data_IF_718205549738
#
_entry.id   IF_718205549738
#
_cell.length_a   1.000
_cell.length_b   1.000
_cell.length_c   1.000
_cell.angle_alpha   90.00
_cell.angle_beta   90.00
_cell.angle_gamma   90.00
#
_symmetry.space_group_name_H-M   'P 1'
#
loop_
_entity.id
_entity.type
_entity.pdbx_description
1 polymer ?
#
# COMPACT_ATOMS: atom_id res chain seq x y z
N UNK A 1 -0.17 2.73 -17.48
CA UNK A 1 -0.08 4.56 -17.37
C UNK A 1 -1.32 4.25 -16.18
N UNK A 2 -0.79 5.09 -15.36
CA UNK A 2 -2.52 5.58 -14.13
C UNK A 2 -2.75 6.40 -15.07
N UNK A 3 -4.09 6.38 -15.24
CA UNK A 3 -4.84 7.71 -15.69
C UNK A 3 -5.42 8.64 -14.68
N UNK A 4 -4.21 9.56 -14.13
CA UNK A 4 -5.03 10.69 -13.48
C UNK A 4 -4.99 11.98 -14.27
N UNK A 5 -5.72 12.34 -14.16
CA UNK A 5 -5.64 14.25 -13.71
C UNK A 5 -5.59 14.75 -12.98
N UNK A 6 -4.11 15.09 -12.73
CA UNK A 6 -3.38 15.44 -12.08
C UNK A 6 -4.17 17.35 -11.56
N UNK A 7 -5.12 18.03 -12.00
CA UNK A 7 -5.23 18.98 -11.93
C UNK A 7 -6.65 18.99 -10.68
N UNK A 8 -7.19 17.79 -10.79
CA UNK A 8 -8.21 17.56 -9.99
C UNK A 8 -7.58 17.05 -8.70
N UNK A 9 -6.30 16.71 -8.21
CA UNK A 9 -5.84 15.59 -7.30
C UNK A 9 -4.82 16.41 -6.42
N UNK A 10 -4.76 16.59 -5.46
CA UNK A 10 -3.89 16.85 -4.46
C UNK A 10 -2.80 16.05 -4.12
N UNK A 11 -1.66 16.80 -4.44
CA UNK A 11 -0.26 15.71 -3.95
C UNK A 11 0.60 16.07 -2.60
N UNK A 12 0.58 15.39 -1.70
CA UNK A 12 1.04 15.39 -0.20
C UNK A 12 2.33 14.44 0.01
N UNK A 13 3.54 14.78 -0.10
CA UNK A 13 4.56 13.54 0.51
C UNK A 13 4.72 13.54 2.16
N UNK A 14 4.15 12.17 2.42
CA UNK A 14 3.94 11.47 3.60
C UNK A 14 5.36 11.87 4.07
N UNK A 15 5.69 11.53 4.76
CA UNK A 15 7.48 11.67 5.49
C UNK A 15 7.77 10.43 4.95
N UNK A 16 8.80 10.57 4.51
CA UNK A 16 9.45 9.27 4.16
C UNK A 16 9.82 8.22 5.02
N UNK A 17 9.62 7.06 5.03
CA UNK A 17 9.67 5.78 5.83
C UNK A 17 10.98 5.56 5.53
N UNK A 18 11.33 4.89 6.39
CA UNK A 18 13.21 4.53 6.51
C UNK A 18 13.57 4.14 4.92
N UNK A 19 12.64 3.43 4.62
CA UNK A 19 13.20 2.81 3.48
C UNK A 19 12.05 2.86 1.77
N UNK A 20 11.28 3.51 2.32
CA UNK A 20 10.24 4.16 0.90
C UNK A 20 10.14 5.22 1.21
N UNK A 21 9.52 5.84 -0.19
CA UNK A 21 8.87 7.45 -0.12
C UNK A 21 7.49 7.25 -0.22
N UNK A 22 6.84 7.91 0.50
CA UNK A 22 5.14 7.57 -0.01
C UNK A 22 4.28 9.17 0.18
N UNK A 23 3.77 8.74 -1.02
CA UNK A 23 2.78 10.57 -1.84
C UNK A 23 1.76 9.60 -1.38
N UNK A 24 0.77 10.38 -0.91
CA UNK A 24 -0.87 10.25 -0.85
C UNK A 24 -1.15 11.67 -1.88
N UNK A 25 -2.35 11.01 -2.30
CA UNK A 25 -3.07 11.70 -3.73
C UNK A 25 -4.27 11.72 -3.04
N UNK A 26 -4.58 13.02 -2.84
CA UNK A 26 -6.09 12.76 -2.58
C UNK A 26 -6.92 13.99 -3.64
N UNK A 27 -8.56 13.90 -3.84
CA UNK A 27 -9.08 14.44 -4.79
C UNK A 27 -9.43 16.10 -4.34
N UNK A 28 -8.93 16.85 -5.00
CA UNK A 28 -8.99 18.55 -4.30
C UNK A 28 -10.10 18.89 -3.68
N UNK A 29 -11.46 18.45 -4.06
CA UNK A 29 -12.61 18.97 -3.89
C UNK A 29 -13.68 17.10 -3.72
N UNK A 30 -13.68 16.75 -2.43
CA UNK A 30 -14.55 16.08 -1.70
C UNK A 30 -15.55 15.21 -2.79
N UNK A 31 -15.00 15.02 -3.72
CA UNK A 31 -15.74 14.91 -5.29
C UNK A 31 -16.02 13.23 -4.75
N UNK A 32 -17.38 12.90 -4.63
CA UNK A 32 -17.70 11.80 -4.42
C UNK A 32 -17.28 10.80 -5.15
N UNK A 33 -16.77 9.60 -4.90
CA UNK A 33 -16.40 8.53 -5.51
C UNK A 33 -15.09 8.48 -5.75
N UNK A 34 -14.24 9.81 -6.09
CA UNK A 34 -12.81 9.31 -6.24
C UNK A 34 -12.46 9.15 -4.75
N UNK A 35 -11.45 7.98 -4.59
CA UNK A 35 -10.97 7.26 -2.95
C UNK A 35 -9.15 8.21 -3.05
N UNK A 36 -9.06 8.42 -2.13
CA UNK A 36 -7.73 8.83 -1.55
C UNK A 36 -6.70 7.70 -2.03
N UNK A 37 -5.40 7.88 -2.48
CA UNK A 37 -4.60 6.90 -3.19
C UNK A 37 -3.09 7.16 -2.24
N UNK A 38 -2.58 6.18 -2.17
CA UNK A 38 -0.88 5.81 -2.33
C UNK A 38 -0.21 5.53 -3.19
N UNK A 39 0.92 6.23 -3.27
CA UNK A 39 1.93 5.98 -4.62
C UNK A 39 3.14 5.47 -3.69
N UNK A 40 3.68 4.70 -3.93
CA UNK A 40 4.68 4.05 -2.80
C UNK A 40 5.98 4.07 -4.07
N UNK A 41 6.89 4.53 -3.51
CA UNK A 41 7.95 4.42 -4.58
C UNK A 41 9.10 3.75 -3.62
N UNK A 42 9.42 2.65 -3.79
CA UNK A 42 10.10 1.74 -3.54
C UNK A 42 11.72 2.17 -3.11
N UNK A 43 12.69 1.73 -1.94
CA UNK A 43 13.93 1.94 -2.27
C UNK A 43 14.74 0.83 -3.11
N UNK A 44 15.71 1.23 -3.99
CA UNK A 44 16.64 -0.01 -4.31
C UNK A 44 17.09 -0.68 -3.55
N UNK A 45 17.12 -1.95 -3.94
CA UNK A 45 17.27 -3.60 -2.90
C UNK A 45 17.38 -4.54 -3.68
N UNK A 46 18.34 -5.76 -3.42
CA UNK A 46 18.79 -6.34 -3.97
C UNK A 46 16.77 -7.13 -4.35
N UNK A 47 16.16 -7.84 -5.73
CA UNK A 47 15.29 -8.69 -5.73
C UNK A 47 14.25 -7.78 -5.81
N UNK A 48 14.23 -6.29 -5.62
CA UNK A 48 13.30 -5.71 -5.05
C UNK A 48 12.08 -5.83 -5.87
N UNK A 49 12.27 -5.73 -7.38
CA UNK A 49 11.05 -6.20 -7.70
C UNK A 49 9.97 -6.98 -7.65
N UNK A 50 10.89 -8.20 -7.40
CA UNK A 50 10.35 -10.07 -7.26
C UNK A 50 9.83 -9.73 -5.48
N UNK A 51 10.30 -8.69 -4.71
CA UNK A 51 9.62 -8.58 -3.38
C UNK A 51 8.22 -8.02 -3.32
N UNK A 52 8.48 -6.95 -4.32
CA UNK A 52 7.16 -6.27 -4.82
C UNK A 52 5.67 -6.87 -5.17
N UNK A 53 6.50 -7.23 -6.42
CA UNK A 53 4.92 -8.95 -7.31
C UNK A 53 4.89 -10.01 -6.46
N UNK A 54 5.22 -10.11 -4.69
CA UNK A 54 4.75 -10.92 -4.13
C UNK A 54 4.01 -10.49 -2.83
N UNK A 55 4.35 -9.09 -2.39
CA UNK A 55 3.58 -8.66 -1.62
C UNK A 55 2.52 -8.06 -1.84
N UNK A 56 2.69 -7.68 -3.61
CA UNK A 56 1.29 -6.97 -3.83
C UNK A 56 -0.24 -8.44 -4.33
N UNK A 57 0.94 -9.33 -4.88
CA UNK A 57 -0.36 -10.81 -5.18
C UNK A 57 -0.55 -11.20 -3.41
N UNK A 58 0.22 -11.38 -2.30
CA UNK A 58 -0.43 -11.76 -1.48
C UNK A 58 -1.41 -10.64 -0.59
N UNK A 59 -1.37 -9.32 -0.78
CA UNK A 59 -2.04 -8.26 -0.19
C UNK A 59 -3.46 -8.35 -1.46
N UNK A 60 -3.49 -8.46 -2.65
CA UNK A 60 -4.64 -8.20 -2.87
C UNK A 60 -5.24 -9.68 -2.79
N UNK A 61 -4.33 -10.98 -2.69
CA UNK A 61 -5.56 -12.22 -2.31
C UNK A 61 -5.98 -11.71 -0.68
N UNK A 62 -5.54 -11.12 -0.03
CA UNK A 62 -5.89 -11.08 1.51
C UNK A 62 -6.97 -10.05 0.87
N UNK A 63 -7.27 -8.90 0.66
CA UNK A 63 -8.09 -8.32 0.33
C UNK A 63 -9.24 -8.73 -0.18
N UNK A 64 -9.11 -9.72 -1.47
CA UNK A 64 -10.18 -10.96 -1.55
C UNK A 64 -11.21 -11.58 -0.74
N UNK A 65 -10.18 -11.51 0.19
CA UNK A 65 -10.90 -12.65 1.79
C UNK A 65 -11.31 -11.53 2.43
N UNK A 66 -11.65 -9.77 2.29
CA UNK A 66 -12.01 -9.51 3.08
C UNK A 66 -11.18 -8.68 3.83
N UNK A 67 -9.67 -9.11 4.11
CA UNK A 67 -8.87 -7.80 4.90
C UNK A 67 -9.01 -6.53 4.25
N UNK A 68 -8.93 -5.55 5.58
CA UNK A 68 -8.63 -4.43 5.16
C UNK A 68 -6.59 -3.80 4.69
N UNK A 69 -6.56 -4.56 3.67
CA UNK A 69 -5.08 -5.02 3.01
C UNK A 69 -5.03 -3.67 2.02
N UNK A 70 -3.77 -3.39 1.57
CA UNK A 70 -3.68 -2.56 0.52
C UNK A 70 -3.94 -3.00 -0.80
N UNK A 71 -4.38 -2.77 -1.67
CA UNK A 71 -4.83 -3.25 -3.15
C UNK A 71 -3.89 -2.48 -4.44
N UNK A 72 -3.37 -3.08 -4.98
CA UNK A 72 -3.02 -2.33 -6.46
C UNK A 72 -3.81 -1.77 -7.37
N UNK A 73 -3.69 -0.40 -7.66
CA UNK A 73 -4.66 0.21 -8.63
C UNK A 73 -4.27 -0.13 -10.21
N UNK A 74 -4.98 -0.72 -10.68
CA UNK A 74 -4.70 -0.87 -12.29
C UNK A 74 -4.85 -2.19 -12.82
N UNK A 75 -4.38 -2.48 -13.90
CA UNK A 75 -4.17 -3.98 -14.30
C UNK A 75 -3.33 -4.98 -12.93
N UNK A 76 -3.22 -5.85 -13.46
CA UNK A 76 -2.63 -6.48 -12.21
C UNK A 76 -0.87 -6.90 -12.67
N UNK A 77 -0.78 -6.73 -14.00
CA UNK A 77 0.55 -7.26 -14.49
C UNK A 77 0.93 -5.67 -15.11
N UNK A 78 0.74 -4.89 -14.50
CA UNK A 78 1.06 -3.40 -15.03
C UNK A 78 1.30 -2.38 -13.73
N UNK A 79 1.01 -3.31 -12.48
CA UNK A 79 0.44 -2.38 -11.57
C UNK A 79 2.20 -1.86 -10.57
N UNK A 80 3.37 -2.33 -11.46
CA UNK A 80 4.83 -1.54 -10.80
C UNK A 80 5.34 -0.87 -12.11
N UNK A 81 5.51 0.64 -11.76
CA UNK A 81 5.92 1.22 -12.91
C UNK A 81 7.69 1.12 -12.14
N UNK A 82 8.23 1.29 -13.50
CA UNK A 82 9.98 1.55 -13.48
C UNK A 82 10.08 3.41 -14.27
N UNK A 83 11.02 4.07 -12.60
CA UNK A 83 11.05 5.20 -13.18
C UNK A 83 12.61 4.86 -13.09
N UNK A 84 12.91 5.66 -14.42
CA UNK A 84 14.65 6.22 -14.46
C UNK A 84 14.46 7.37 -13.97
N UNK A 85 15.65 8.18 -13.61
CA UNK A 85 15.73 9.89 -12.87
C UNK A 85 17.60 9.41 -12.48
N UNK A 86 17.92 10.67 -12.86
CA UNK A 86 19.76 10.38 -12.61
C UNK A 86 20.20 9.45 -12.51
N UNK A 87 19.89 8.26 -13.41
CA UNK A 87 21.03 7.09 -13.60
C UNK A 87 20.81 6.30 -12.80
N UNK A 88 19.55 6.06 -12.08
CA UNK A 88 18.91 5.41 -10.94
C UNK A 88 17.59 4.84 -11.50
N UNK A 89 17.41 3.78 -11.16
CA UNK A 89 16.14 2.45 -11.71
C UNK A 89 15.32 2.73 -10.22
N UNK A 90 14.36 3.23 -10.49
CA UNK A 90 13.24 2.91 -9.15
C UNK A 90 12.00 2.22 -9.13
N UNK A 91 11.44 1.45 -9.07
CA UNK A 91 9.94 1.40 -8.96
C UNK A 91 8.86 1.68 -7.71
N UNK A 92 7.71 1.89 -8.35
CA UNK A 92 6.89 2.42 -7.72
C UNK A 92 5.65 1.78 -7.79
N UNK A 93 4.33 1.86 -7.34
CA UNK A 93 3.00 0.87 -7.56
C UNK A 93 2.19 2.29 -6.64
N UNK A 94 0.91 2.18 -7.23
CA UNK A 94 -0.23 3.09 -6.99
C UNK A 94 -1.50 1.87 -6.20
N UNK A 95 -1.26 2.85 -4.34
CA UNK A 95 -2.65 1.38 -3.84
C UNK A 95 -3.53 2.48 -3.33
N UNK A 96 -5.16 1.99 -2.95
CA UNK A 96 -5.57 2.46 -2.96
C UNK A 96 -5.07 2.81 -0.67
N UNK A 97 -5.43 4.34 -0.37
CA UNK A 97 -5.35 4.61 0.95
C UNK A 97 -5.98 4.18 1.92
N UNK A 98 -5.85 3.23 2.84
CA UNK A 98 -5.99 2.27 3.68
C UNK A 98 -6.30 3.40 4.94
N UNK A 99 -7.96 4.11 5.37
CA UNK A 99 -8.44 4.44 6.50
C UNK A 99 -7.76 4.11 7.67
N UNK A 100 -8.00 4.94 8.80
CA UNK A 100 -7.55 4.29 10.13
C UNK A 100 -6.37 5.62 10.48
N UNK A 101 -6.36 5.18 12.05
CA UNK A 101 -4.90 6.01 12.60
C UNK A 101 -4.16 5.13 13.63
N UNK A 102 -2.81 5.25 13.32
CA UNK A 102 -2.11 4.56 14.45
C UNK A 102 -2.17 5.03 15.84
N UNK A 103 -2.06 4.10 16.54
CA UNK A 103 -2.11 4.13 17.98
C UNK A 103 -0.88 4.85 18.26
N UNK A 104 -0.48 5.48 19.16
CA UNK A 104 0.92 5.49 19.99
C UNK A 104 1.01 4.68 20.65
N UNK A 105 2.18 4.36 20.98
CA UNK A 105 2.74 3.48 22.10
C UNK A 105 1.96 3.54 23.56
N UNK A 106 2.18 4.51 23.94
CA UNK A 106 1.86 4.80 25.03
C UNK A 106 0.12 4.35 25.25
N UNK A 107 -1.00 4.44 24.28
CA UNK A 107 -1.89 4.39 23.90
C UNK A 107 -2.11 2.53 23.97
N UNK A 108 -1.57 2.23 24.38
CA UNK A 108 -1.50 0.11 23.93
C UNK A 108 -1.85 -0.36 25.32
N UNK A 109 -2.57 -0.97 25.63
CA UNK A 109 -3.62 -1.28 26.38
C UNK A 109 -3.33 -3.28 26.05
N UNK A 110 -3.48 -3.94 27.17
CA UNK A 110 -3.75 -5.47 27.36
C UNK A 110 -5.39 -5.80 26.31
N UNK A 111 -5.95 -4.74 26.31
CA UNK A 111 -7.05 -5.27 25.01
C UNK A 111 -6.50 -4.88 23.75
N UNK A 112 -5.95 -4.36 23.74
CA UNK A 112 -5.26 -3.72 22.15
C UNK A 112 -4.20 -4.94 21.95
N UNK A 113 -2.99 -5.59 22.70
CA UNK A 113 -2.35 -7.22 22.53
C UNK A 113 -2.79 -8.27 22.56
N UNK A 114 -4.22 -7.90 23.36
CA UNK A 114 -5.31 -9.64 22.71
C UNK A 114 -6.01 -9.19 22.04
N UNK A 115 -5.94 -8.59 21.04
CA UNK A 115 -7.32 -7.99 20.13
C UNK A 115 -5.97 -8.51 19.11
N UNK A 116 -4.23 -8.08 18.95
CA UNK A 116 -3.57 -8.08 18.15
C UNK A 116 -3.13 -9.62 17.44
N UNK A 117 -3.21 -10.39 18.97
CA UNK A 117 -2.79 -11.72 19.00
C UNK A 117 -4.04 -12.71 18.03
N UNK A 118 -5.54 -12.19 18.26
CA UNK A 118 -6.62 -12.59 17.91
C UNK A 118 -6.37 -12.83 16.30
N UNK A 119 -6.03 -11.48 15.62
CA UNK A 119 -6.10 -10.66 14.15
C UNK A 119 -4.92 -11.96 13.73
N UNK A 120 -3.67 -11.70 14.48
CA UNK A 120 -2.53 -12.30 13.67
C UNK A 120 -2.87 -13.88 13.85
N UNK A 121 -3.73 -14.69 14.62
CA UNK A 121 -4.54 -15.86 14.20
C UNK A 121 -5.11 -16.00 13.23
N UNK A 122 -6.18 -15.31 13.09
CA UNK A 122 -6.71 -15.51 11.85
C UNK A 122 -6.00 -15.32 10.31
N UNK A 123 -4.79 -14.30 10.39
CA UNK A 123 -4.07 -14.02 9.27
C UNK A 123 -3.45 -14.90 9.01
N UNK A 124 -2.65 -15.61 10.19
CA UNK A 124 -2.10 -17.28 9.26
C UNK A 124 -3.16 -18.11 8.69
N UNK A 125 -4.18 -18.35 9.44
CA UNK A 125 -5.31 -19.19 8.97
C UNK A 125 -5.35 -18.96 7.34
N UNK A 126 -5.84 -17.69 7.19
CA UNK A 126 -6.47 -16.93 5.95
C UNK A 126 -4.71 -17.29 4.59
N UNK A 127 -3.82 -16.86 5.37
CA UNK A 127 -2.83 -16.89 4.82
C UNK A 127 -1.58 -18.53 4.09
N UNK A 128 -2.26 -19.34 4.93
CA UNK A 128 -2.15 -20.88 4.04
C UNK A 128 -3.56 -21.04 2.95
N UNK A 129 -4.18 -20.25 2.45
CA UNK A 129 -5.04 -20.62 1.75
C UNK A 129 -4.49 -19.61 0.37
N UNK A 130 -3.62 -18.79 0.30
CA UNK A 130 -2.98 -18.22 -0.60
C UNK A 130 -1.83 -19.13 -1.06
N UNK A 131 -2.24 -19.77 -1.92
CA UNK A 131 -0.96 -20.41 -3.48
C UNK A 131 -0.34 -19.38 -3.51
N UNK A 132 0.79 -19.73 -3.53
CA UNK A 132 2.13 -18.60 -4.41
C UNK A 132 2.70 -19.21 -5.73
#
# INVERSE_FOLDING_TARGET
MYDLDLANWKINQTESGYRNTIISISPKNNQVGHQKLALIIYKDDDDILKKIKLANFVSNQLAELGWPTRQTIGEKTSAVLKIKSHNQTRYCCLYNYLPGETISWESYSQKHLKLLGQVLGFLHKDLVKIST
#
